data_IF_869039616240
#
_entry.id   IF_869039616240
#
_cell.length_a   1.000
_cell.length_b   1.000
_cell.length_c   1.000
_cell.angle_alpha   90.00
_cell.angle_beta   90.00
_cell.angle_gamma   90.00
#
_symmetry.space_group_name_H-M   'P 1'
#
loop_
_entity.id
_entity.type
_entity.pdbx_description
1 polymer ?
#
# COMPACT_ATOMS: atom_id res chain seq x y z
N UNK A 1 -18.34 -5.28 5.98
CA UNK A 1 -16.98 -5.40 5.72
C UNK A 1 -16.44 -4.25 5.04
N UNK A 2 -15.74 -3.35 5.58
CA UNK A 2 -15.20 -1.82 5.56
C UNK A 2 -13.37 -1.76 5.18
N UNK A 3 -13.00 -1.35 4.63
CA UNK A 3 -11.13 -1.39 4.64
C UNK A 3 -10.51 -1.13 5.96
N UNK A 4 -11.39 0.30 6.96
CA UNK A 4 -11.27 0.57 7.75
C UNK A 4 -11.09 -0.47 8.55
N UNK A 5 -12.00 -1.24 8.74
CA UNK A 5 -11.93 -2.28 10.11
C UNK A 5 -11.06 -3.55 9.75
N UNK A 6 -11.34 -3.68 8.70
CA UNK A 6 -9.80 -4.29 8.09
C UNK A 6 -8.50 -4.00 8.20
N UNK A 7 -8.15 -3.10 7.96
CA UNK A 7 -6.62 -3.08 8.77
C UNK A 7 -6.58 -2.41 10.02
N UNK A 8 -7.45 -2.14 11.37
CA UNK A 8 -7.73 -2.14 12.21
C UNK A 8 -7.39 -3.68 12.87
N UNK A 9 -8.31 -4.41 12.08
CA UNK A 9 -8.33 -6.48 12.38
C UNK A 9 -6.89 -6.76 12.41
N UNK A 10 -6.07 -6.06 11.04
CA UNK A 10 -4.78 -6.68 11.15
C UNK A 10 -3.49 -5.32 11.63
N UNK A 11 -4.21 -4.89 12.55
CA UNK A 11 -3.29 -3.85 13.57
C UNK A 11 -1.85 -2.92 12.49
N UNK A 12 -3.38 -2.49 11.34
CA UNK A 12 -2.15 -1.57 10.33
C UNK A 12 -3.14 -0.04 11.07
N UNK A 13 -2.24 0.45 11.42
CA UNK A 13 -2.94 2.10 10.91
C UNK A 13 -4.14 2.21 9.76
N UNK A 14 -5.22 3.20 10.22
CA UNK A 14 -5.71 2.70 8.77
C UNK A 14 -5.77 4.38 8.05
N UNK A 15 -5.64 5.29 8.61
CA UNK A 15 -5.09 6.64 7.88
C UNK A 15 -3.66 6.36 7.18
N UNK A 16 -2.93 5.97 7.71
CA UNK A 16 -1.46 5.68 6.83
C UNK A 16 -1.87 4.56 5.66
N UNK A 17 -2.55 3.39 5.97
CA UNK A 17 -3.19 2.41 5.04
C UNK A 17 -3.87 3.35 3.70
N UNK A 18 -4.50 4.17 4.06
CA UNK A 18 -5.66 4.66 3.19
C UNK A 18 -5.02 6.34 2.28
N UNK A 19 -4.24 6.93 2.83
CA UNK A 19 -3.43 7.63 2.41
C UNK A 19 -2.21 6.93 1.40
N UNK A 20 -1.97 5.92 1.57
CA UNK A 20 -0.49 5.20 1.03
C UNK A 20 -1.22 4.59 -0.35
N UNK A 21 -2.27 3.77 -0.52
CA UNK A 21 -3.45 3.36 -1.56
C UNK A 21 -3.79 4.58 -2.29
N UNK A 22 -3.77 6.16 -1.86
CA UNK A 22 -4.12 7.13 -2.59
C UNK A 22 -3.37 7.56 -3.48
N UNK A 23 -1.73 7.65 -2.84
CA UNK A 23 -0.89 8.01 -3.19
C UNK A 23 -0.10 6.53 -4.20
N UNK A 24 -0.50 5.50 -3.83
CA UNK A 24 -0.09 4.97 -5.05
C UNK A 24 -0.81 4.00 -5.84
N UNK A 25 -1.89 4.91 -6.28
CA UNK A 25 -3.32 4.54 -6.47
C UNK A 25 -3.20 3.60 -8.50
N UNK A 26 -2.10 3.96 -8.69
CA UNK A 26 -1.81 3.38 -10.21
C UNK A 26 -1.39 1.47 -10.06
N UNK A 27 -0.40 1.36 -8.97
CA UNK A 27 0.12 0.17 -8.27
C UNK A 27 -0.66 -0.48 -7.62
N UNK A 28 -1.72 -0.22 -6.52
CA UNK A 28 -3.03 -0.76 -6.09
C UNK A 28 -3.78 -1.25 -7.37
N UNK A 29 -3.71 -0.30 -8.43
CA UNK A 29 -5.13 -0.54 -9.69
C UNK A 29 -4.11 -1.92 -10.44
N UNK A 30 -2.89 -2.30 -10.44
CA UNK A 30 -2.08 -3.20 -11.23
C UNK A 30 -2.57 -4.31 -10.61
N UNK A 31 -2.24 -4.57 -9.06
CA UNK A 31 -2.45 -5.65 -8.33
C UNK A 31 -2.86 -5.16 -6.82
N UNK A 32 -3.80 -5.29 -6.77
CA UNK A 32 -4.84 -5.17 -5.42
C UNK A 32 -4.76 -6.36 -4.41
N UNK A 33 -4.02 -7.21 -4.82
CA UNK A 33 -4.06 -8.34 -3.68
C UNK A 33 -2.70 -8.11 -3.16
N UNK A 34 -1.56 -7.88 -3.56
CA UNK A 34 -0.73 -7.16 -2.71
C UNK A 34 -0.77 -5.80 -1.84
N UNK A 35 -1.50 -5.50 -2.17
CA UNK A 35 -1.57 -4.26 -1.14
C UNK A 35 -3.11 -3.91 -0.40
N UNK A 36 -3.55 -6.00 0.18
CA UNK A 36 -4.31 -5.88 1.04
C UNK A 36 -3.37 -5.79 2.90
N UNK A 37 -4.48 -5.45 3.82
CA UNK A 37 -3.80 -5.22 5.10
C UNK A 37 -3.03 -5.92 5.58
N UNK A 38 -3.00 -6.97 4.81
CA UNK A 38 -2.11 -8.41 5.59
C UNK A 38 -0.85 -8.00 4.92
N UNK A 39 -0.39 -8.16 3.63
CA UNK A 39 0.62 -7.87 2.71
C UNK A 39 0.86 -6.41 2.19
N UNK A 40 0.63 -5.07 3.16
CA UNK A 40 0.92 -4.11 3.22
C UNK A 40 2.20 -3.28 3.20
N UNK A 41 2.93 -3.74 4.39
CA UNK A 41 3.91 -3.54 4.52
C UNK A 41 5.32 -3.62 3.92
N UNK A 42 5.04 -4.85 3.07
CA UNK A 42 6.05 -5.23 2.22
C UNK A 42 5.27 -4.70 0.47
N UNK A 43 4.02 -4.53 0.26
CA UNK A 43 3.75 -3.83 -0.75
C UNK A 43 4.05 -1.92 -0.88
N UNK A 44 4.07 -1.72 0.32
CA UNK A 44 4.25 -0.47 0.60
C UNK A 44 6.07 -0.14 0.69
N UNK A 45 6.81 -1.04 1.26
CA UNK A 45 8.42 -0.71 1.21
C UNK A 45 8.46 -1.22 -0.25
N UNK A 46 7.92 -2.35 -0.94
CA UNK A 46 8.33 -2.04 -2.37
C UNK A 46 8.19 -0.99 -3.34
N UNK A 47 6.88 -0.10 -2.92
CA UNK A 47 6.90 1.06 -3.72
C UNK A 47 7.34 2.25 -3.49
N UNK A 48 7.89 2.75 -2.31
CA UNK A 48 8.87 3.26 -1.98
C UNK A 48 10.43 3.07 -2.43
N UNK A 49 10.98 1.98 -2.01
CA UNK A 49 12.26 2.06 -2.89
C UNK A 49 11.85 2.02 -4.76
N UNK A 50 10.99 1.83 -5.13
CA UNK A 50 10.68 2.08 -6.52
C UNK A 50 10.32 3.20 -6.92
N UNK A 51 10.11 4.38 -5.88
CA UNK A 51 10.29 5.52 -5.93
C UNK A 51 11.50 6.73 -5.91
N UNK A 52 12.38 5.78 -4.92
CA UNK A 52 13.82 6.71 -4.98
C UNK A 52 14.75 5.72 -5.45
N UNK A 53 14.36 5.00 -6.41
CA UNK A 53 15.47 4.38 -7.93
C UNK A 53 15.32 5.65 -8.68
N UNK A 54 16.47 6.62 -8.99
CA UNK A 54 16.64 7.49 -10.55
C UNK A 54 16.30 6.94 -11.35
N UNK A 55 16.13 7.49 -12.61
CA UNK A 55 15.78 7.08 -13.94
C UNK A 55 17.05 6.43 -14.06
N UNK A 56 17.50 5.43 -14.57
CA UNK A 56 18.15 5.20 -15.70
C UNK A 56 18.85 6.01 -17.02
N UNK A 57 19.90 6.34 -17.28
CA UNK A 57 20.99 7.55 -18.19
C UNK A 57 20.57 6.56 -19.50
#
# INVERSE_FOLDING_TARGET
MTLIHTAELHKIEPFHYLVSLQRHAAKVALDPAAWMPWNYTEAFARAEAQRTEPPPD
#
